data_IF_406854028206
#
_entry.id   IF_406854028206
#
_cell.length_a   1.000
_cell.length_b   1.000
_cell.length_c   1.000
_cell.angle_alpha   90.00
_cell.angle_beta   90.00
_cell.angle_gamma   90.00
#
_symmetry.space_group_name_H-M   'P 1'
#
loop_
_entity.id
_entity.type
_entity.pdbx_description
1 polymer ?
#
# COMPACT_ATOMS: atom_id res chain seq x y z
N UNK A 1 2.76 -4.73 -0.95
CA UNK A 1 3.23 -4.75 -2.17
C UNK A 1 3.44 -3.29 -3.06
N UNK A 2 3.27 -2.38 -3.48
CA UNK A 2 4.18 -0.84 -3.65
C UNK A 2 5.39 -0.97 -3.08
N UNK A 3 5.64 -1.27 -2.08
CA UNK A 3 6.80 -1.25 -1.47
C UNK A 3 7.52 -1.76 -2.36
N UNK A 4 7.30 -2.93 -2.54
CA UNK A 4 8.44 -4.08 -3.46
C UNK A 4 8.13 -3.89 -4.95
N UNK A 5 7.67 -3.11 -5.13
CA UNK A 5 7.18 -2.82 -6.69
C UNK A 5 8.40 -1.71 -6.69
N UNK A 6 8.23 -0.81 -5.90
CA UNK A 6 9.05 0.81 -5.82
C UNK A 6 10.75 -0.06 -5.30
N UNK A 7 10.97 -0.64 -4.61
CA UNK A 7 12.73 -1.40 -4.82
C UNK A 7 12.91 -2.25 -5.91
N UNK A 8 12.10 -2.50 -6.34
CA UNK A 8 12.09 -3.66 -7.49
C UNK A 8 12.72 -2.69 -9.00
N UNK A 9 11.99 -1.00 -8.92
CA UNK A 9 11.79 -0.27 -9.73
C UNK A 9 13.19 0.42 -9.60
N UNK A 10 13.96 0.19 -7.85
CA UNK A 10 14.52 1.74 -7.65
C UNK A 10 14.55 2.60 -7.57
N UNK A 11 13.69 3.00 -7.12
CA UNK A 11 12.35 4.45 -6.74
C UNK A 11 12.78 4.65 -5.53
N UNK A 12 13.20 5.87 -5.01
CA UNK A 12 13.39 6.33 -4.02
C UNK A 12 11.50 6.35 -2.96
N UNK A 13 11.87 6.57 -1.96
CA UNK A 13 11.14 6.52 -1.18
C UNK A 13 10.26 8.33 -1.09
N UNK A 14 11.51 9.17 -0.97
CA UNK A 14 11.24 10.55 -1.04
C UNK A 14 10.58 10.52 -2.31
N UNK A 15 11.23 10.17 -3.86
CA UNK A 15 10.82 10.43 -4.86
C UNK A 15 9.81 10.06 -5.09
N UNK A 16 9.03 9.45 -4.64
CA UNK A 16 7.33 8.76 -4.82
C UNK A 16 6.34 9.96 -3.92
N UNK A 17 7.22 10.05 -2.61
CA UNK A 17 6.27 11.15 -1.55
C UNK A 17 5.98 12.50 -2.35
N UNK A 18 7.21 12.94 -2.69
CA UNK A 18 7.22 14.38 -3.45
C UNK A 18 6.04 14.29 -5.04
N UNK A 19 6.42 13.33 -5.58
CA UNK A 19 5.16 13.03 -6.97
C UNK A 19 3.69 13.32 -6.47
N UNK A 20 3.24 12.32 -5.35
CA UNK A 20 2.13 12.25 -4.45
C UNK A 20 1.93 13.85 -3.91
N UNK A 21 3.06 14.32 -3.59
CA UNK A 21 2.52 15.78 -2.56
C UNK A 21 1.80 15.32 -1.18
N UNK A 22 3.21 14.82 -1.02
CA UNK A 22 2.82 13.92 0.41
C UNK A 22 4.13 13.86 1.12
N UNK A 23 4.31 14.02 2.39
CA UNK A 23 5.40 13.42 3.63
C UNK A 23 5.75 11.69 3.49
N UNK A 24 7.04 11.66 3.69
CA UNK A 24 7.79 10.11 3.17
C UNK A 24 6.82 9.32 4.54
N UNK A 25 6.77 9.92 5.66
CA UNK A 25 6.20 8.57 6.50
C UNK A 25 4.86 8.48 6.41
N UNK A 26 3.90 9.23 5.32
CA UNK A 26 2.41 9.02 5.08
C UNK A 26 2.97 8.34 3.72
N UNK A 27 4.03 7.72 3.11
CA UNK A 27 3.86 6.83 1.92
C UNK A 27 4.42 6.06 2.76
N UNK A 28 5.36 5.63 3.56
CA UNK A 28 5.61 4.43 4.22
C UNK A 28 4.76 4.14 4.89
N UNK A 29 3.62 4.82 5.49
CA UNK A 29 2.29 3.63 6.26
C UNK A 29 1.65 3.51 4.88
N UNK A 30 1.36 3.87 4.04
CA UNK A 30 0.79 3.46 2.98
C UNK A 30 1.36 2.21 2.63
N UNK A 31 2.75 2.76 2.09
CA UNK A 31 3.56 1.08 1.88
C UNK A 31 3.42 -0.05 3.03
N UNK A 32 3.09 0.67 4.43
CA UNK A 32 2.99 -1.07 5.09
C UNK A 32 1.20 -0.93 5.70
N UNK A 33 0.42 -0.38 4.62
CA UNK A 33 -1.14 -1.07 4.61
C UNK A 33 -1.45 -0.53 6.49
N UNK A 34 -0.79 0.70 6.88
CA UNK A 34 -0.94 1.46 8.08
C UNK A 34 -2.01 2.69 8.02
N UNK A 35 -1.87 3.24 6.45
CA UNK A 35 -3.12 4.25 6.00
C UNK A 35 -3.14 3.33 4.83
N UNK A 36 -4.31 4.35 4.37
CA UNK A 36 -5.20 3.99 3.28
C UNK A 36 -4.65 4.65 2.12
N UNK A 37 -5.01 4.07 0.73
CA UNK A 37 -4.02 4.76 -0.45
C UNK A 37 -5.39 5.18 -1.16
N UNK A 38 -5.23 6.20 -1.73
CA UNK A 38 -5.83 7.35 -1.85
C UNK A 38 -6.19 6.91 -3.58
N UNK A 39 -7.40 6.76 -4.37
CA UNK A 39 -7.37 6.61 -5.81
C UNK A 39 -6.82 7.35 -6.63
N UNK A 40 -7.12 8.60 -6.27
CA UNK A 40 -6.11 9.73 -7.21
C UNK A 40 -4.92 9.54 -6.82
N UNK A 41 -4.56 8.54 -6.08
CA UNK A 41 -2.82 8.62 -6.56
C UNK A 41 -2.49 7.32 -7.44
N UNK A 42 -3.19 6.24 -7.98
CA UNK A 42 -3.27 5.00 -8.26
C UNK A 42 -2.92 5.57 -9.62
N UNK A 43 -3.24 6.71 -10.81
CA UNK A 43 -2.48 6.87 -12.31
C UNK A 43 -1.14 7.33 -12.03
N UNK A 44 -0.91 8.04 -11.21
CA UNK A 44 0.86 8.38 -10.47
C UNK A 44 1.82 7.52 -10.36
N UNK A 45 1.31 6.15 -9.62
CA UNK A 45 2.07 5.19 -9.03
C UNK A 45 2.05 4.36 -10.03
N UNK A 46 1.11 3.84 -10.78
CA UNK A 46 0.86 2.72 -12.17
C UNK A 46 2.29 3.14 -12.80
N UNK A 47 2.48 5.41 -13.23
CA UNK A 47 3.38 5.44 -14.32
C UNK A 47 4.71 5.29 -13.77
N UNK A 48 4.91 5.80 -12.28
CA UNK A 48 6.01 5.58 -11.83
C UNK A 48 6.55 4.00 -11.83
N UNK A 49 5.72 3.19 -11.10
CA UNK A 49 6.14 1.81 -11.34
C UNK A 49 6.18 1.51 -12.75
N UNK A 50 5.89 1.28 -13.70
CA UNK A 50 5.53 0.75 -15.18
C UNK A 50 4.81 -0.22 -15.04
N UNK A 51 3.04 -0.40 -14.40
CA UNK A 51 2.30 -1.34 -14.14
C UNK A 51 1.04 -0.74 -14.19
N UNK A 52 -0.37 -1.77 -14.95
CA UNK A 52 -1.58 -0.95 -14.62
C UNK A 52 -2.37 -0.70 -13.40
N UNK A 53 -3.07 0.21 -13.29
CA UNK A 53 -3.93 0.67 -12.49
C UNK A 53 -4.56 -0.48 -11.77
N UNK A 54 -4.99 -1.72 -12.85
CA UNK A 54 -5.86 -2.74 -12.14
C UNK A 54 -5.08 -3.66 -11.58
N UNK A 55 -3.53 -3.20 -11.73
CA UNK A 55 -2.45 -4.09 -11.06
C UNK A 55 -2.29 -3.79 -9.17
N UNK A 56 -1.94 -2.60 -8.96
CA UNK A 56 -2.20 -1.81 -7.92
C UNK A 56 -3.39 -2.03 -7.10
N UNK A 57 -4.35 -1.64 -7.90
CA UNK A 57 -5.58 -2.07 -7.33
C UNK A 57 -6.27 -3.58 -6.39
N UNK A 58 -5.69 -4.34 -7.41
CA UNK A 58 -5.99 -6.14 -7.09
C UNK A 58 -4.75 -6.17 -6.09
N UNK A 59 -3.79 -5.86 -6.07
CA UNK A 59 -2.61 -5.96 -4.74
C UNK A 59 -3.26 -5.40 -3.97
N UNK A 60 -3.35 -3.76 -4.16
CA UNK A 60 -4.15 -3.50 -2.58
C UNK A 60 -4.79 -4.26 -1.77
N UNK A 61 -5.85 -4.46 -2.49
CA UNK A 61 -7.34 -5.29 -1.60
C UNK A 61 -6.90 -6.35 -1.30
N UNK A 62 -5.83 -7.41 -2.44
CA UNK A 62 -5.99 -8.54 -2.08
C UNK A 62 -4.84 -8.31 -0.31
N UNK A 63 -3.78 -7.45 -0.04
CA UNK A 63 -3.46 -7.23 1.39
C UNK A 63 -4.14 -7.07 2.30
N UNK A 64 -5.32 -6.13 1.87
CA UNK A 64 -6.14 -5.47 2.73
C UNK A 64 -7.08 -6.56 3.15
N UNK A 65 -7.66 -7.89 2.05
CA UNK A 65 -8.37 -8.67 2.86
C UNK A 65 -7.51 -9.40 3.61
N UNK A 66 -6.02 -9.60 3.55
CA UNK A 66 -5.21 -10.40 4.40
C UNK A 66 -5.56 -9.50 6.07
N UNK A 67 -5.19 -8.52 5.89
CA UNK A 67 -5.23 -7.41 7.34
C UNK A 67 -7.08 -7.47 7.97
N UNK A 68 -7.82 -7.91 7.08
CA UNK A 68 -9.12 -8.28 7.53
C UNK A 68 -9.07 -9.48 8.56
N UNK A 69 -8.96 -10.78 8.28
CA UNK A 69 -8.45 -11.98 8.06
C UNK A 69 -8.13 -12.18 9.15
N UNK A 70 -6.63 -11.41 9.54
CA UNK A 70 -6.07 -11.38 10.58
C UNK A 70 -6.48 -10.98 12.39
N UNK A 71 -7.17 -9.53 11.51
CA UNK A 71 -7.55 -8.92 12.61
C UNK A 71 -8.78 -9.61 13.53
N UNK A 72 -9.32 -10.46 12.03
CA UNK A 72 -10.86 -10.82 13.12
C UNK A 72 -10.30 -12.22 13.74
N UNK A 73 -9.21 -13.24 13.31
CA UNK A 73 -8.47 -14.34 14.13
C UNK A 73 -8.66 -13.91 15.23
N UNK A 74 -7.39 -12.39 15.73
CA UNK A 74 -7.32 -12.02 16.59
C UNK A 74 -8.31 -12.11 17.92
N UNK A 75 -9.21 -11.03 17.41
CA UNK A 75 -10.26 -11.12 18.08
C UNK A 75 -10.95 -11.86 18.36
N UNK A 76 -11.56 -12.97 17.51
CA UNK A 76 -11.94 -14.03 18.24
C UNK A 76 -10.92 -15.13 19.05
N UNK A 77 -9.92 -15.15 19.31
CA UNK A 77 -8.84 -15.89 19.96
C UNK A 77 -8.81 -14.89 21.38
N UNK A 78 -8.99 -13.87 21.24
CA UNK A 78 -8.88 -12.34 22.30
C UNK A 78 -10.10 -13.03 23.38
N UNK A 79 -11.63 -13.66 22.74
CA UNK A 79 -13.15 -13.74 23.39
C UNK A 79 -13.40 -15.32 23.86
N UNK A 80 -12.10 -16.22 23.63
CA UNK A 80 -11.81 -17.38 24.22
C UNK A 80 -11.21 -17.53 25.28
N UNK A 81 -10.11 -17.18 25.76
CA UNK A 81 -9.22 -16.77 27.15
C UNK A 81 -9.62 -15.86 27.62
#
# INVERSE_FOLDING_TARGET
MLRKIRKERGISLSFVANKLGIDRSTLRNIENGESSLKVEWVPILSELYGVSDEFIFRGYLKERRGDLNDKDRKRINKKIG
#
